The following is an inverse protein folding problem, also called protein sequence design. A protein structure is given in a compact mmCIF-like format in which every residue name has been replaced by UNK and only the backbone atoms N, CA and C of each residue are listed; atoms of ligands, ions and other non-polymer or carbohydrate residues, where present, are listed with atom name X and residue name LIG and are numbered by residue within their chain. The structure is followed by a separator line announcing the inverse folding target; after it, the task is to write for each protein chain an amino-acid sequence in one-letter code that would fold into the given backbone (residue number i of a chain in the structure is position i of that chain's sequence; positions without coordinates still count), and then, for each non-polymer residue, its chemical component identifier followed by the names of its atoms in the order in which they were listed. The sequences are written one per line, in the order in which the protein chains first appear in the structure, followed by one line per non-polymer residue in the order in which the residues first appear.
data_IF_411694850479
#
_entry.id   IF_411694850479
#
_cell.length_a   1.000
_cell.length_b   1.000
_cell.length_c   1.000
_cell.angle_alpha   90.00
_cell.angle_beta   90.00
_cell.angle_gamma   90.00
#
_symmetry.space_group_name_H-M   'P 1'
#
loop_
_entity.id
_entity.type
_entity.pdbx_description
1 polymer ?
#
# COMPACT_ATOMS: atom_id res chain seq x y z
N UNK A 1 -12.82 2.46 15.65
CA UNK A 1 -12.74 2.62 13.67
C UNK A 1 -12.55 1.61 13.30
N UNK A 2 -12.06 0.47 13.10
CA UNK A 2 -11.71 -1.09 12.42
C UNK A 2 -13.25 -1.54 12.78
N UNK A 3 -13.76 -1.85 14.01
CA UNK A 3 -15.33 -2.41 14.42
C UNK A 3 -15.99 -1.75 13.84
N UNK A 4 -16.17 -0.21 13.88
CA UNK A 4 -17.12 0.41 13.62
C UNK A 4 -17.14 0.52 11.82
N UNK A 5 -16.71 0.21 11.21
CA UNK A 5 -16.53 -0.32 9.44
C UNK A 5 -17.86 -1.51 9.55
N UNK A 6 -17.11 -2.63 10.11
CA UNK A 6 -17.44 -4.05 10.08
C UNK A 6 -18.91 -3.71 10.37
N UNK A 7 -19.26 -3.03 11.24
CA UNK A 7 -20.48 -2.98 11.59
C UNK A 7 -21.69 -1.94 11.04
N UNK A 8 -21.01 -1.01 10.55
CA UNK A 8 -21.53 0.37 9.24
C UNK A 8 -21.94 -0.80 8.11
N UNK A 9 -20.81 -1.91 7.86
CA UNK A 9 -21.06 -2.88 6.71
C UNK A 9 -22.02 -3.59 6.82
N UNK A 10 -22.28 -3.59 7.75
CA UNK A 10 -23.03 -5.30 7.85
C UNK A 10 -22.73 -6.46 8.37
N UNK A 11 -21.19 -5.86 7.73
CA UNK A 11 -20.43 -7.51 8.44
C UNK A 11 -20.22 -8.49 9.58
N UNK A 12 -20.32 -7.52 10.52
CA UNK A 12 -20.95 -8.28 12.32
C UNK A 12 -22.18 -8.58 12.14
N UNK A 13 -23.26 -8.38 11.14
CA UNK A 13 -24.79 -9.07 11.21
C UNK A 13 -24.48 -10.77 10.71
N UNK A 14 -23.82 -10.32 9.45
CA UNK A 14 -23.41 -11.11 8.23
C UNK A 14 -23.29 -12.70 8.96
N UNK A 15 -21.83 -12.41 9.89
CA UNK A 15 -21.17 -13.00 10.52
C UNK A 15 -21.73 -13.97 11.94
N UNK A 16 -23.02 -13.10 12.34
CA UNK A 16 -23.77 -12.74 13.75
C UNK A 16 -22.54 -13.03 15.19
N UNK A 17 -21.80 -12.10 14.48
CA UNK A 17 -21.11 -11.09 15.88
C UNK A 17 -21.26 -10.59 16.77
N UNK A 18 -20.99 -10.36 18.16
CA UNK A 18 -21.14 -9.38 18.83
C UNK A 18 -20.27 -8.66 18.81
N UNK A 19 -20.49 -7.11 19.51
CA UNK A 19 -19.19 -6.15 19.68
C UNK A 19 -18.40 -6.37 20.34
N UNK A 20 -17.96 -7.17 21.55
CA UNK A 20 -16.98 -7.73 21.99
C UNK A 20 -16.26 -8.66 21.36
N UNK A 21 -16.53 -9.63 20.60
CA UNK A 21 -16.15 -11.10 19.52
C UNK A 21 -15.24 -9.89 18.34
N UNK A 22 -16.08 -9.28 17.92
CA UNK A 22 -15.32 -7.93 16.27
C UNK A 22 -14.24 -7.32 17.42
N UNK A 23 -14.17 -6.48 18.32
CA UNK A 23 -13.07 -6.12 19.31
C UNK A 23 -12.02 -6.72 19.36
N UNK A 24 -12.28 -8.10 19.62
CA UNK A 24 -10.97 -8.99 20.24
C UNK A 24 -10.49 -9.35 19.16
N UNK A 25 -11.27 -9.87 18.00
CA UNK A 25 -10.73 -9.88 16.71
C UNK A 25 -9.87 -9.03 16.22
N UNK A 26 -10.33 -7.99 15.48
CA UNK A 26 -9.70 -6.47 15.21
C UNK A 26 -8.52 -6.19 16.06
N UNK A 27 -8.26 -6.27 17.62
CA UNK A 27 -7.69 -6.16 18.51
C UNK A 27 -6.30 -7.24 18.13
N UNK A 28 -6.87 -8.94 18.27
CA UNK A 28 -5.80 -9.79 17.89
C UNK A 28 -5.16 -9.58 16.61
N UNK A 29 -5.68 -8.99 14.95
CA UNK A 29 -4.54 -9.08 14.17
C UNK A 29 -4.44 -7.94 14.35
N UNK A 30 -4.69 -6.72 14.70
CA UNK A 30 -3.32 -5.57 14.86
C UNK A 30 -2.69 -5.91 15.47
N UNK A 31 -2.52 -7.05 16.20
CA UNK A 31 -1.37 -7.25 17.31
C UNK A 31 -0.36 -8.29 16.44
N UNK A 32 -0.75 -8.95 15.29
CA UNK A 32 0.04 -9.46 14.49
C UNK A 32 0.47 -8.30 13.24
N UNK A 33 0.29 -7.84 13.29
CA UNK A 33 0.93 -6.58 12.60
C UNK A 33 2.29 -6.09 13.42
N UNK A 34 3.69 -6.43 12.43
CA UNK A 34 5.14 -5.87 12.70
C UNK A 34 5.10 -4.39 12.93
N UNK A 35 5.79 -3.72 13.77
CA UNK A 35 6.18 -2.34 13.75
C UNK A 35 7.11 -1.84 13.05
N UNK A 36 6.93 -2.33 11.25
CA UNK A 36 7.79 -1.85 10.39
C UNK A 36 7.51 -0.54 9.71
N UNK A 37 8.10 0.42 9.12
CA UNK A 37 7.69 1.89 8.77
C UNK A 37 6.76 1.79 7.96
N UNK A 38 5.85 0.71 6.86
CA UNK A 38 4.96 1.40 6.21
C UNK A 38 4.14 0.32 6.18
N UNK A 39 4.40 -1.42 5.89
CA UNK A 39 3.57 -2.27 6.16
C UNK A 39 2.59 -2.84 7.46
N UNK A 40 2.50 -1.97 8.66
CA UNK A 40 1.95 -2.37 9.78
C UNK A 40 0.69 -1.82 9.55
N UNK A 41 -0.27 -1.92 10.78
CA UNK A 41 -1.66 -2.02 11.06
C UNK A 41 -2.28 -0.86 10.31
N UNK A 42 -1.96 0.20 10.78
CA UNK A 42 -1.87 1.75 9.90
C UNK A 42 -1.95 1.69 8.52
N UNK A 43 -1.25 0.53 7.93
CA UNK A 43 -1.65 0.42 6.58
C UNK A 43 -2.46 -0.20 6.42
N UNK A 44 -3.40 -1.46 6.72
CA UNK A 44 -4.27 -2.39 6.74
C UNK A 44 -5.46 -1.63 6.91
N UNK A 45 -5.44 -0.37 7.98
CA UNK A 45 -6.24 -0.06 8.46
C UNK A 45 -6.65 1.40 7.16
N UNK A 46 -5.48 1.85 6.23
CA UNK A 46 -6.02 3.12 5.74
C UNK A 46 -6.49 2.10 4.19
N UNK A 47 -6.27 0.67 4.00
CA UNK A 47 -6.23 -0.34 3.26
C UNK A 47 -8.30 -0.45 3.02
N UNK A 48 -8.27 -0.97 4.47
CA UNK A 48 -9.71 -1.36 4.87
C UNK A 48 -10.35 -0.11 4.85
N UNK A 49 -10.25 0.64 5.14
CA UNK A 49 -10.99 1.84 5.03
C UNK A 49 -11.47 3.22 3.81
N UNK A 50 -10.19 2.54 2.93
CA UNK A 50 -10.63 3.22 1.52
C UNK A 50 -11.46 2.01 1.08
N UNK A 51 -11.17 0.94 1.15
CA UNK A 51 -12.06 -0.57 0.46
C UNK A 51 -13.59 -0.07 0.76
N UNK A 52 -14.07 0.43 2.35
CA UNK A 52 -15.01 0.80 2.50
C UNK A 52 -15.88 2.24 2.03
N UNK A 53 -15.27 3.48 1.98
CA UNK A 53 -15.52 4.30 1.07
C UNK A 53 -15.76 4.08 -0.66
N UNK A 54 -15.05 2.95 -1.24
CA UNK A 54 -15.02 2.14 -2.43
C UNK A 54 -16.26 1.76 -2.41
N UNK A 55 -16.75 0.71 -1.76
CA UNK A 55 -17.96 -0.25 -1.62
C UNK A 55 -18.81 0.95 -1.49
N UNK A 56 -19.34 2.09 -0.66
CA UNK A 56 -20.26 2.95 -0.09
C UNK A 56 -20.37 3.89 -1.39
N UNK A 57 -19.04 3.62 -2.25
CA UNK A 57 -19.88 4.52 -3.71
C UNK A 57 -20.14 4.18 -4.78
N UNK A 58 -20.26 2.93 -4.82
CA UNK A 58 -20.67 2.17 -5.72
C UNK A 58 -22.53 2.35 -6.24
N UNK A 59 -22.69 2.68 -7.04
CA UNK A 59 -24.08 3.39 -7.72
C UNK A 59 -25.24 2.65 -7.38
N UNK A 60 -24.65 0.80 -7.59
CA UNK A 60 -25.64 -0.19 -7.60
C UNK A 60 -24.41 -1.02 -7.10
N UNK A 61 -24.68 -1.90 -6.04
CA UNK A 61 -23.87 -2.14 -4.77
C UNK A 61 -23.96 -3.61 -5.88
N UNK A 62 -22.98 -4.25 -6.09
CA UNK A 62 -23.16 -5.83 -6.97
C UNK A 62 -23.21 -6.94 -5.69
N UNK A 63 -22.80 -6.29 -4.31
CA UNK A 63 -22.22 -7.50 -3.65
C UNK A 63 -23.21 -8.12 -2.55
N UNK A 64 -23.03 -9.14 -2.21
CA UNK A 64 -23.50 -9.89 -1.38
C UNK A 64 -23.25 -9.89 0.24
N UNK A 65 -23.75 -9.93 0.73
CA UNK A 65 -23.33 -9.67 2.39
C UNK A 65 -21.95 -10.22 2.45
N UNK A 66 -22.04 -11.74 2.22
CA UNK A 66 -20.94 -12.35 2.20
C UNK A 66 -19.76 -11.79 1.73
N UNK A 67 -19.95 -11.55 0.32
CA UNK A 67 -18.64 -10.75 -0.81
C UNK A 67 -18.20 -9.48 0.27
N UNK A 68 -18.75 -8.43 0.98
CA UNK A 68 -18.84 -7.93 1.79
C UNK A 68 -18.10 -7.98 2.91
N UNK A 69 -18.31 -8.90 3.88
CA UNK A 69 -17.82 -9.36 4.63
C UNK A 69 -16.04 -9.69 4.00
N UNK A 70 -16.39 -10.67 3.09
CA UNK A 70 -14.40 -11.13 2.70
C UNK A 70 -13.84 -10.38 2.23
N UNK A 71 -14.29 -9.31 1.85
CA UNK A 71 -13.56 -8.25 0.89
C UNK A 71 -12.80 -6.91 2.24
N UNK A 72 -13.69 -6.59 3.38
CA UNK A 72 -13.68 -5.88 4.47
C UNK A 72 -12.92 -6.94 5.30
N UNK A 73 -12.50 -8.31 5.83
CA UNK A 73 -12.12 -9.05 6.28
C UNK A 73 -10.41 -9.26 5.22
N UNK A 74 -10.75 -8.91 4.01
CA UNK A 74 -9.45 -9.87 3.19
C UNK A 74 -8.65 -8.07 3.64
N UNK A 75 -8.93 -7.04 3.48
CA UNK A 75 -8.69 -5.43 3.31
C UNK A 75 -7.53 -5.26 4.79
N UNK A 76 -8.33 -6.13 6.13
CA UNK A 76 -7.40 -5.46 7.33
C UNK A 76 -6.50 -6.39 7.50
N UNK A 77 -6.49 -7.42 6.76
CA UNK A 77 -5.64 -8.77 6.97
C UNK A 77 -4.41 -8.85 5.76
N UNK A 78 -4.64 -8.13 4.52
CA UNK A 78 -3.76 -8.88 3.28
C UNK A 78 -2.47 -8.45 3.41
N UNK A 79 -2.09 -8.20 4.62
CA UNK A 79 -0.22 -7.34 4.82
C UNK A 79 0.17 -8.41 6.47
N UNK A 80 -0.72 -9.55 6.54
CA UNK A 80 -0.70 -9.77 8.45
C UNK A 80 0.33 -10.45 8.29
N UNK A 81 1.35 -9.72 9.66
CA UNK A 81 2.58 -10.71 9.36
C UNK A 81 3.66 -9.93 8.63
N UNK A 82 3.46 -8.92 7.87
CA UNK A 82 4.54 -8.68 6.90
C UNK A 82 5.78 -7.94 7.73
N UNK A 83 6.67 -8.07 7.42
CA UNK A 83 8.27 -8.37 7.98
C UNK A 83 8.95 -6.87 7.60
N UNK A 84 8.42 -5.90 6.26
CA UNK A 84 9.34 -5.56 5.49
C UNK A 84 10.31 -5.44 4.33
N UNK A 85 10.19 -6.75 4.33
CA UNK A 85 10.69 -7.49 3.19
C UNK A 85 9.57 -7.86 1.57
N UNK A 86 10.03 -7.38 1.00
CA UNK A 86 9.71 -8.17 -0.30
C UNK A 86 9.64 -9.59 -0.72
N UNK A 87 8.69 -10.56 -1.61
CA UNK A 87 8.94 -11.99 -1.78
C UNK A 87 10.38 -12.40 -2.19
N UNK A 88 10.58 -11.42 -3.36
CA UNK A 88 11.96 -11.86 -3.58
C UNK A 88 13.19 -11.17 -2.97
N UNK A 89 13.35 -10.86 -1.72
CA UNK A 89 13.80 -11.04 -0.85
C UNK A 89 13.83 -12.09 0.48
N UNK A 90 12.50 -12.73 -0.13
CA UNK A 90 12.07 -14.02 0.82
C UNK A 90 12.95 -15.58 -0.24
N UNK A 91 12.43 -15.44 -1.37
CA UNK A 91 13.05 -16.50 -2.23
C UNK A 91 14.81 -16.11 -2.14
N UNK A 92 15.57 -15.30 -2.28
CA UNK A 92 16.75 -15.25 -2.44
C UNK A 92 17.24 -15.76 -1.11
N UNK A 93 17.13 -14.92 -0.14
CA UNK A 93 17.06 -15.97 1.37
C UNK A 93 16.71 -16.94 1.55
N UNK A 94 16.12 -17.79 0.64
CA UNK A 94 15.20 -18.90 1.22
C UNK A 94 14.90 -19.13 2.54
N UNK A 95 14.10 -18.44 2.69
CA UNK A 95 13.31 -18.15 4.30
C UNK A 95 12.54 -19.35 4.47
N UNK A 96 11.98 -19.69 5.75
CA UNK A 96 11.01 -20.65 5.93
C UNK A 96 9.62 -20.39 4.98
N UNK A 97 9.28 -19.21 4.91
CA UNK A 97 8.00 -19.22 4.07
C UNK A 97 8.40 -19.08 2.50
N UNK A 98 9.49 -19.07 1.92
CA UNK A 98 9.55 -19.26 0.72
C UNK A 98 9.77 -20.49 0.44
N UNK A 99 10.08 -21.22 1.30
CA UNK A 99 10.20 -22.77 1.40
C UNK A 99 8.76 -23.07 1.52
N UNK A 100 7.68 -23.00 2.44
CA UNK A 100 6.38 -23.59 2.54
C UNK A 100 5.39 -22.95 1.49
N UNK A 101 5.84 -21.77 1.26
CA UNK A 101 4.58 -21.51 0.15
C UNK A 101 5.17 -21.35 -1.26
N UNK A 102 6.48 -22.32 -1.68
CA UNK A 102 6.87 -22.39 -2.97
C UNK A 102 5.97 -22.47 -4.06
N UNK A 103 5.28 -23.15 -3.46
CA UNK A 103 4.02 -23.42 -5.01
C UNK A 103 3.41 -22.37 -5.38
N UNK A 104 3.14 -21.17 -4.96
CA UNK A 104 3.19 -19.87 -5.20
C UNK A 104 4.14 -19.36 -6.09
N UNK A 105 4.89 -19.32 -6.92
CA UNK A 105 5.99 -19.07 -7.18
C UNK A 105 5.65 -17.40 -7.97
N UNK A 106 6.46 -16.51 -7.20
CA UNK A 106 6.37 -15.08 -7.14
C UNK A 106 5.34 -14.25 -5.66
N UNK A 107 4.24 -14.89 -5.49
CA UNK A 107 3.39 -14.53 -4.73
C UNK A 107 3.77 -14.76 -2.95
N UNK A 108 5.00 -15.39 -2.60
CA UNK A 108 5.10 -16.02 -1.14
C UNK A 108 4.34 -15.02 -0.30
N UNK A 109 4.59 -13.62 -0.13
CA UNK A 109 4.02 -13.33 1.05
C UNK A 109 2.52 -13.15 0.81
N UNK A 110 1.85 -12.59 -0.35
CA UNK A 110 0.32 -12.85 -0.35
C UNK A 110 -0.65 -14.35 0.03
N UNK A 111 0.37 -15.06 -0.59
CA UNK A 111 0.22 -16.55 -0.31
C UNK A 111 0.34 -16.69 1.41
N UNK A 112 1.47 -16.44 2.27
CA UNK A 112 1.18 -16.58 3.80
C UNK A 112 0.38 -15.48 4.34
N UNK A 113 0.12 -14.42 3.60
CA UNK A 113 -0.38 -13.50 4.38
C UNK A 113 -2.03 -13.97 3.98
N UNK A 114 -2.21 -14.78 3.17
CA UNK A 114 -3.89 -15.59 2.93
C UNK A 114 -4.10 -16.67 4.02
N UNK A 115 -2.81 -17.43 4.02
CA UNK A 115 -3.09 -18.55 4.87
C UNK A 115 -3.20 -17.77 6.18
N UNK A 116 -2.38 -17.34 7.07
CA UNK A 116 -2.26 -16.46 8.29
C UNK A 116 -3.76 -16.03 8.36
N UNK A 117 -4.43 -15.57 7.44
CA UNK A 117 -5.52 -14.65 7.37
C UNK A 117 -6.77 -15.63 7.79
N UNK A 118 -6.75 -16.90 7.16
CA UNK A 118 -7.80 -17.52 7.41
C UNK A 118 -7.79 -18.47 8.48
N UNK A 119 -6.46 -18.96 8.67
CA UNK A 119 -6.31 -19.35 10.06
C UNK A 119 -6.68 -18.90 11.45
N UNK A 120 -6.11 -17.31 11.35
CA UNK A 120 -6.89 -16.41 12.16
C UNK A 120 -8.21 -16.16 12.28
N UNK A 121 -8.58 -16.21 11.30
CA UNK A 121 -10.16 -16.15 11.49
C UNK A 121 -11.11 -17.40 12.07
N UNK A 122 -10.60 -18.19 11.37
CA UNK A 122 -10.68 -19.65 11.75
C UNK A 122 -10.56 -19.88 13.55
N UNK A 123 -9.48 -19.84 14.31
CA UNK A 123 -9.27 -19.97 15.60
C UNK A 123 -9.49 -18.86 16.45
N UNK A 124 -10.35 -17.77 16.00
CA UNK A 124 -11.36 -16.92 16.64
C UNK A 124 -12.41 -17.17 16.60
N UNK A 125 -12.92 -18.03 15.43
CA UNK A 125 -14.11 -18.84 15.29
C UNK A 125 -15.52 -18.10 14.46
N UNK A 126 -14.59 -17.01 13.66
CA UNK A 126 -15.38 -16.03 12.91
C UNK A 126 -16.21 -16.63 12.23
N UNK A 127 -16.54 -17.82 11.37
CA UNK A 127 -17.30 -18.76 10.73
C UNK A 127 -18.85 -19.61 11.36
N UNK A 128 -18.63 -19.79 12.79
CA UNK A 128 -18.91 -21.16 13.33
C UNK A 128 -20.38 -20.75 13.25
N UNK A 129 -20.82 -19.74 13.36
CA UNK A 129 -22.31 -19.05 12.88
C UNK A 129 -22.77 -19.12 11.51
N UNK A 130 -21.74 -19.14 10.42
CA UNK A 130 -22.34 -19.50 9.27
C UNK A 130 -22.70 -20.66 9.10
N UNK A 131 -23.52 -21.37 7.90
CA UNK A 131 -23.52 -22.43 7.49
C UNK A 131 -21.76 -22.91 6.42
N UNK A 132 -21.87 -23.85 6.18
CA UNK A 132 -21.13 -24.82 6.17
C UNK A 132 -20.18 -24.18 4.45
N UNK A 133 -21.48 -23.76 3.48
CA UNK A 133 -21.27 -23.18 2.32
C UNK A 133 -20.47 -21.75 2.17
N UNK A 134 -21.25 -20.85 2.72
CA UNK A 134 -20.84 -19.40 2.88
C UNK A 134 -19.94 -19.68 4.16
N UNK A 135 -19.40 -20.25 4.77
CA UNK A 135 -18.31 -20.23 5.28
C UNK A 135 -16.95 -20.89 4.36
N UNK A 136 -17.24 -21.71 3.81
CA UNK A 136 -16.17 -22.48 2.62
C UNK A 136 -15.88 -20.78 1.69
N UNK A 137 -17.05 -20.50 1.00
CA UNK A 137 -17.59 -19.38 0.22
C UNK A 137 -16.73 -18.08 0.56
N UNK A 138 -16.78 -17.50 1.83
CA UNK A 138 -15.99 -16.47 2.39
C UNK A 138 -14.82 -16.69 2.36
N UNK A 139 -14.01 -17.99 3.32
CA UNK A 139 -12.06 -18.45 2.70
C UNK A 139 -11.59 -18.11 2.06
N UNK A 140 -12.47 -19.07 0.72
CA UNK A 140 -11.52 -19.33 -0.67
C UNK A 140 -11.83 -17.44 -1.41
N UNK A 141 -13.18 -16.89 -1.03
CA UNK A 141 -12.76 -15.50 -1.49
C UNK A 141 -12.19 -14.55 -0.90
N UNK A 142 -11.47 -14.57 0.44
CA UNK A 142 -10.65 -13.90 1.31
C UNK A 142 -9.02 -14.31 0.48
N UNK A 143 -8.70 -15.52 0.55
CA UNK A 143 -7.67 -16.17 -0.35
C UNK A 143 -7.43 -15.85 -1.70
N UNK A 144 -8.22 -15.52 -2.41
CA UNK A 144 -7.73 -14.96 -3.69
C UNK A 144 -8.27 -13.28 -3.81
N UNK A 145 -8.78 -12.49 -2.76
CA UNK A 145 -8.61 -11.39 -2.59
C UNK A 145 -7.34 -10.92 -2.00
N UNK A 146 -6.80 -11.60 -1.23
CA UNK A 146 -5.22 -11.50 -0.95
C UNK A 146 -4.30 -11.23 -1.79
N UNK A 147 -4.05 -12.94 -2.50
CA UNK A 147 -3.43 -13.07 -3.77
C UNK A 147 -3.32 -12.14 -4.51
N UNK A 148 -4.25 -11.20 -4.86
CA UNK A 148 -4.80 -10.54 -5.75
C UNK A 148 -3.69 -8.89 -5.24
N UNK A 149 -3.54 -8.58 -4.15
CA UNK A 149 -2.72 -7.61 -3.98
C UNK A 149 -1.01 -7.61 -4.71
N UNK A 150 -0.79 -9.25 -4.86
CA UNK A 150 0.53 -9.57 -5.61
C UNK A 150 1.11 -7.95 -6.77
N UNK A 151 1.73 -7.10 -6.50
CA UNK A 151 2.16 -6.55 -7.79
C UNK A 151 2.42 -6.95 -8.53
N UNK A 152 3.46 -8.36 -8.84
CA UNK A 152 3.47 -8.94 -10.11
C UNK A 152 2.35 -9.33 -10.80
N UNK A 153 0.81 -9.41 -10.41
CA UNK A 153 -0.29 -9.80 -10.63
C UNK A 153 -1.51 -8.53 -11.34
N UNK A 154 -0.37 -7.06 -11.23
CA UNK A 154 -0.97 -5.88 -11.22
C UNK A 154 -1.59 -5.88 -12.74
N UNK A 155 -0.66 -6.52 -13.43
CA UNK A 155 -1.88 -6.29 -15.24
C UNK A 155 -2.97 -7.07 -15.33
N UNK A 156 -2.50 -8.38 -14.24
CA UNK A 156 -4.05 -9.05 -14.60
C UNK A 156 -5.16 -9.23 -14.34
N UNK A 157 -4.99 -8.44 -12.65
CA UNK A 157 -5.77 -7.58 -12.23
C UNK A 157 -6.82 -6.10 -12.99
N UNK A 158 -6.31 -5.29 -13.33
CA UNK A 158 -6.67 -4.55 -14.30
C UNK A 158 -6.82 -5.09 -15.72
N UNK A 159 -6.66 -6.01 -16.21
CA UNK A 159 -6.86 -6.55 -17.23
C UNK A 159 -8.18 -7.50 -17.30
N UNK A 160 -8.43 -8.20 -15.93
CA UNK A 160 -9.84 -9.00 -15.61
C UNK A 160 -11.00 -7.80 -15.45
N UNK A 161 -10.62 -6.83 -14.71
CA UNK A 161 -11.70 -5.55 -14.31
C UNK A 161 -11.85 -5.15 -15.48
N UNK A 162 -11.10 -4.57 -16.67
CA UNK A 162 -11.30 -4.07 -18.22
C UNK A 162 -12.15 -5.22 -18.70
N UNK A 163 -12.18 -6.41 -18.95
CA UNK A 163 -12.83 -7.14 -19.52
C UNK A 163 -13.88 -7.62 -19.34
N UNK A 164 -14.42 -7.66 -17.51
CA UNK A 164 -15.51 -8.10 -16.76
C UNK A 164 -15.77 -7.10 -15.55
N UNK A 165 -16.09 -6.03 -15.80
CA UNK A 165 -16.32 -5.07 -14.90
C UNK A 165 -17.36 -5.51 -14.05
N UNK A 166 -18.21 -6.32 -14.28
CA UNK A 166 -19.89 -6.65 -13.89
C UNK A 166 -19.43 -7.92 -13.17
N UNK A 167 -18.07 -8.70 -13.28
CA UNK A 167 -18.59 -9.85 -12.15
C UNK A 167 -18.24 -9.30 -10.52
N UNK A 168 -18.48 -9.80 -9.76
CA UNK A 168 -18.44 -9.34 -8.25
C UNK A 168 -17.20 -10.05 -7.57
N UNK A 169 -16.67 -10.90 -7.82
CA UNK A 169 -15.01 -11.32 -7.54
C UNK A 169 -13.78 -10.17 -8.25
N UNK A 170 -14.03 -10.22 -9.73
CA UNK A 170 -12.82 -9.35 -9.93
C UNK A 170 -13.27 -7.33 -9.59
N UNK A 171 -14.69 -7.26 -9.79
CA UNK A 171 -14.74 -5.51 -9.24
C UNK A 171 -14.34 -5.85 -7.85
N UNK A 172 -14.45 -6.68 -6.98
CA UNK A 172 -13.93 -6.70 -5.52
C UNK A 172 -12.19 -6.99 -5.31
N UNK A 173 -11.45 -7.24 -6.40
CA UNK A 173 -10.18 -7.77 -6.69
C UNK A 173 -9.70 -6.39 -6.79
N UNK A 174 -10.24 -5.32 -7.91
CA UNK A 174 -10.06 -4.15 -8.53
C UNK A 174 -9.99 -3.35 -7.19
N UNK A 175 -10.78 -3.55 -6.53
CA UNK A 175 -11.09 -2.29 -5.41
C UNK A 175 -10.47 -2.46 -4.31
N UNK A 176 -9.87 -3.76 -3.54
CA UNK A 176 -8.90 -3.91 -2.77
C UNK A 176 -7.53 -3.63 -3.29
N UNK A 177 -7.40 -4.02 -4.65
CA UNK A 177 -6.06 -3.61 -5.20
C UNK A 177 -5.76 -2.07 -5.12
N UNK A 178 -6.19 -1.50 -5.99
CA UNK A 178 -6.88 -0.03 -5.49
C UNK A 178 -6.23 0.65 -4.48
N UNK A 179 -7.46 -0.08 -3.40
CA UNK A 179 -7.27 0.18 -2.15
C UNK A 179 -5.87 0.22 -1.67
N UNK A 180 -5.15 -0.72 -1.52
CA UNK A 180 -3.94 -1.09 -1.27
C UNK A 180 -2.66 0.20 -2.05
N UNK A 181 -2.89 0.25 -3.30
CA UNK A 181 -1.75 1.28 -3.74
C UNK A 181 -2.57 2.86 -3.70
N UNK A 182 -3.22 2.91 -2.37
CA UNK A 182 -3.96 4.01 -2.64
C UNK A 182 -4.06 5.65 -1.82
N UNK A 183 -2.06 5.39 -1.64
CA UNK A 183 -1.71 6.48 -0.63
C UNK A 183 -1.39 7.85 -1.21
N UNK A 184 -1.21 7.69 -2.41
CA UNK A 184 -1.21 8.61 -3.52
C UNK A 184 -2.64 9.60 -3.86
N UNK A 185 -3.67 9.17 -3.21
CA UNK A 185 -5.41 9.44 -3.51
C UNK A 185 -5.49 10.35 -2.47
N UNK A 186 -4.54 10.46 -1.04
CA UNK A 186 -5.02 10.69 0.30
C UNK A 186 -4.07 12.32 0.15
N UNK A 187 -4.23 12.99 1.25
CA UNK A 187 -4.22 14.33 1.24
C UNK A 187 -2.69 14.30 0.73
N UNK A 188 -1.74 15.83 0.38
CA UNK A 188 -0.30 16.01 0.15
C UNK A 188 0.75 15.44 1.07
N UNK A 189 0.45 15.71 2.14
CA UNK A 189 1.36 15.51 3.31
C UNK A 189 1.17 14.14 3.58
N UNK A 190 -0.03 13.23 3.76
CA UNK A 190 -0.37 12.02 3.48
C UNK A 190 0.16 11.28 3.06
N UNK A 191 -0.04 11.60 1.39
CA UNK A 191 0.68 11.19 0.32
C UNK A 191 2.54 10.84 0.85
N UNK A 192 2.89 11.96 0.52
CA UNK A 192 4.26 11.57 0.80
C UNK A 192 5.09 11.57 2.51
N UNK A 193 3.85 11.45 3.10
CA UNK A 193 5.03 10.46 4.63
C UNK A 193 4.79 8.89 4.20
N UNK A 194 3.69 8.79 3.40
CA UNK A 194 3.57 6.76 2.85
C UNK A 194 4.67 6.57 1.99
N UNK A 195 4.84 7.69 1.24
CA UNK A 195 5.86 7.78 0.22
C UNK A 195 7.78 7.00 1.30
N UNK A 196 7.35 8.38 1.79
CA UNK A 196 8.87 8.27 2.52
C UNK A 196 8.81 6.70 3.69
N UNK A 197 7.47 6.63 3.98
CA UNK A 197 7.69 5.16 4.74
C UNK A 197 8.07 3.82 3.92
N UNK A 198 7.25 4.06 3.00
CA UNK A 198 8.36 2.37 1.72
C UNK A 198 9.48 3.00 1.22
N UNK A 199 9.97 3.85 1.18
CA UNK A 199 11.48 4.21 0.63
C UNK A 199 12.49 3.47 2.17
N UNK A 200 11.88 3.69 3.10
CA UNK A 200 12.86 3.20 4.59
C UNK A 200 12.65 2.12 4.58
N UNK A 201 11.32 1.51 4.33
CA UNK A 201 11.77 -0.26 4.43
C UNK A 201 12.61 -0.54 3.40
N UNK A 202 12.52 -0.43 2.06
CA UNK A 202 13.63 -0.20 0.98
C UNK A 202 14.66 -0.23 1.34
N UNK A 203 15.04 1.19 1.90
CA UNK A 203 16.40 0.92 2.12
C UNK A 203 16.67 0.23 3.11
N UNK A 204 16.13 0.12 4.29
CA UNK A 204 16.39 -1.28 5.21
C UNK A 204 16.47 -3.12 4.63
N UNK A 205 15.45 -2.97 3.71
CA UNK A 205 16.01 -4.04 2.93
C UNK A 205 17.91 -4.03 2.22
N UNK A 206 17.38 -3.74 1.51
CA UNK A 206 19.09 -3.18 0.44
C UNK A 206 20.40 -3.17 1.33
N UNK A 207 19.97 -2.16 2.90
CA UNK A 207 21.43 -2.36 3.85
C UNK A 207 21.33 -3.83 4.40
N UNK A 208 19.83 -4.80 4.46
CA UNK A 208 20.49 -5.97 5.00
C UNK A 208 21.02 -6.92 3.71
N UNK A 209 20.34 -6.91 2.72
CA UNK A 209 21.20 -7.50 1.16
C UNK A 209 22.47 -7.11 1.30
N UNK A 210 23.11 -6.07 1.84
CA UNK A 210 24.16 -5.71 1.59
C UNK A 210 25.52 -6.45 2.61
N UNK A 211 24.64 -6.60 3.84
CA UNK A 211 24.90 -6.87 5.28
C UNK A 211 25.49 -8.74 5.13
N UNK A 212 24.19 -9.24 4.39
CA UNK A 212 23.89 -10.74 3.58
C UNK A 212 25.02 -10.96 2.81
N UNK A 213 25.21 -10.16 2.07
CA UNK A 213 26.45 -10.17 0.19
C UNK A 213 25.45 -11.09 -0.45
N UNK A 214 24.42 -10.46 -0.67
CA UNK A 214 23.39 -10.75 -1.74
C UNK A 214 23.27 -9.94 -2.88
N UNK A 215 22.66 -10.04 -3.91
CA UNK A 215 22.10 -9.37 -4.43
C UNK A 215 21.77 -7.91 -4.10
N UNK A 216 22.23 -6.60 -4.84
CA UNK A 216 21.59 -5.80 -4.33
C UNK A 216 20.35 -5.44 -5.03
N UNK A 217 19.16 -5.09 -4.31
CA UNK A 217 18.30 -4.55 -5.14
C UNK A 217 18.39 -3.11 -5.12
N UNK A 218 19.58 -2.49 -5.98
CA UNK A 218 19.69 -0.96 -5.96
C UNK A 218 18.83 -0.01 -6.68
N UNK A 219 17.68 -0.44 -7.03
CA UNK A 219 16.42 0.20 -7.40
C UNK A 219 15.65 0.87 -6.12
N UNK A 220 15.95 0.16 -5.07
CA UNK A 220 14.61 0.52 -3.86
C UNK A 220 15.73 1.41 -3.20
N UNK A 221 16.97 1.65 -3.06
CA UNK A 221 18.15 2.61 -2.55
C UNK A 221 17.76 3.97 -2.65
N UNK A 222 17.20 5.00 -2.11
CA UNK A 222 17.39 6.65 -2.65
C UNK A 222 17.46 7.43 -0.92
N UNK A 223 18.15 8.41 -1.29
CA UNK A 223 18.23 9.25 0.01
C UNK A 223 16.94 10.30 -0.42
N UNK A 224 16.36 11.26 1.06
CA UNK A 224 14.92 11.90 1.03
C UNK A 224 15.47 13.00 0.29
N UNK A 225 14.61 13.57 -0.27
CA UNK A 225 14.37 14.44 -1.58
C UNK A 225 15.41 14.45 -2.43
N UNK A 226 15.95 13.00 -3.17
CA UNK A 226 17.05 13.00 -3.99
C UNK A 226 16.26 12.88 -5.83
N UNK A 227 16.65 13.01 -6.79
CA UNK A 227 16.20 12.72 -8.28
C UNK A 227 15.70 11.17 -8.21
N UNK A 228 16.44 10.84 -7.47
CA UNK A 228 16.19 8.79 -7.51
C UNK A 228 14.84 8.82 -6.66
N UNK A 229 14.46 9.13 -5.46
CA UNK A 229 13.15 8.95 -5.17
C UNK A 229 12.06 9.51 -5.80
N UNK A 230 12.41 10.78 -6.21
CA UNK A 230 11.49 11.27 -6.96
C UNK A 230 11.16 10.75 -8.31
N UNK A 231 11.91 9.90 -8.84
CA UNK A 231 12.01 9.22 -9.96
C UNK A 231 11.01 8.24 -9.48
N UNK A 232 11.69 7.57 -8.12
CA UNK A 232 10.54 6.18 -8.10
C UNK A 232 9.14 6.48 -7.66
N UNK A 233 8.73 7.44 -7.12
CA UNK A 233 7.63 7.82 -6.46
C UNK A 233 7.09 8.00 -8.22
N UNK A 234 7.22 8.55 -8.87
CA UNK A 234 6.72 9.18 -10.24
C UNK A 234 6.36 8.04 -11.08
N UNK A 235 7.48 7.05 -10.86
CA UNK A 235 8.05 6.16 -11.88
C UNK A 235 6.35 5.35 -11.43
N UNK A 236 5.86 4.85 -9.77
CA UNK A 236 5.44 4.54 -9.36
C UNK A 236 4.08 4.76 -9.77
N UNK A 237 3.58 6.15 -9.23
CA UNK A 237 2.15 6.62 -9.76
C UNK A 237 1.86 6.40 -11.37
N UNK A 238 2.64 6.68 -12.38
CA UNK A 238 2.75 6.92 -13.75
C UNK A 238 2.49 5.29 -14.11
N UNK A 239 3.44 4.49 -13.90
CA UNK A 239 3.16 3.27 -14.33
C UNK A 239 1.45 1.96 -13.64
N UNK A 240 1.53 2.41 -12.06
CA UNK A 240 0.60 1.49 -11.49
C UNK A 240 -0.92 2.17 -10.79
N UNK A 241 -0.15 3.41 -10.58
CA UNK A 241 -1.26 4.27 -9.41
C UNK A 241 -2.74 4.81 -10.90
N UNK A 242 -2.35 5.50 -11.16
CA UNK A 242 -2.48 6.74 -12.25
C UNK A 242 -3.39 5.42 -13.37
N UNK A 243 -3.06 4.69 -14.06
CA UNK A 243 -3.82 3.35 -14.80
C UNK A 243 -4.70 2.93 -13.70
N UNK A 244 -4.72 2.67 -13.07
CA UNK A 244 -5.25 1.79 -12.19
C UNK A 244 -6.65 2.22 -11.66
N UNK A 245 -6.35 3.38 -10.82
CA UNK A 245 -7.44 4.37 -10.37
C UNK A 245 -8.22 5.42 -11.75
N UNK A 246 -7.57 5.32 -12.81
CA UNK A 246 -8.24 5.83 -13.77
C UNK A 246 -9.01 5.03 -14.26
N UNK A 247 -9.00 3.90 -14.63
CA UNK A 247 -9.97 2.74 -14.99
C UNK A 247 -10.90 2.52 -14.19
N UNK A 248 -10.74 2.81 -12.99
CA UNK A 248 -12.20 2.55 -11.37
C UNK A 248 -12.70 3.71 -11.68
N UNK A 249 -12.35 5.08 -11.66
CA UNK A 249 -12.73 6.61 -11.76
C UNK A 249 -13.70 6.50 -12.99
N UNK A 250 -13.54 5.90 -14.11
CA UNK A 250 -14.12 6.48 -15.36
C UNK A 250 -14.86 5.16 -15.98
N UNK A 251 -15.54 4.09 -14.61
CA UNK A 251 -15.98 2.90 -14.47
C UNK A 251 -17.90 3.92 -14.34
N UNK A 252 -18.80 2.92 -14.46
CA UNK A 252 -20.41 3.49 -14.56
C UNK A 252 -21.11 2.87 -12.90
N UNK A 253 -19.85 1.76 -12.59
CA UNK A 253 -19.99 1.79 -11.31
C UNK A 253 -20.24 2.20 -10.08
N UNK A 254 -19.11 3.00 -10.14
CA UNK A 254 -19.16 4.30 -8.95
C UNK A 254 -19.65 5.57 -9.11
N UNK A 255 -19.55 6.12 -8.22
CA UNK A 255 -19.95 7.35 -8.01
C UNK A 255 -18.86 8.22 -8.40
N UNK A 256 -18.97 9.70 -8.55
CA UNK A 256 -18.15 10.35 -9.15
C UNK A 256 -17.01 11.56 -8.19
N UNK A 257 -17.77 11.24 -7.33
CA UNK A 257 -17.39 12.30 -6.26
C UNK A 257 -16.23 11.87 -5.15
N UNK A 258 -16.18 10.65 -5.25
CA UNK A 258 -14.76 10.17 -3.94
C UNK A 258 -13.87 9.61 -5.21
N UNK A 259 -13.85 8.71 -6.51
CA UNK A 259 -13.25 8.41 -7.34
C UNK A 259 -12.58 9.81 -7.73
N UNK A 260 -13.12 10.74 -8.17
CA UNK A 260 -12.42 12.02 -8.70
C UNK A 260 -11.52 12.79 -7.38
N UNK A 261 -11.69 12.88 -6.19
CA UNK A 261 -11.49 13.31 -5.28
C UNK A 261 -9.73 12.39 -5.15
N UNK A 262 -9.93 11.32 -5.27
CA UNK A 262 -8.72 10.68 -5.47
C UNK A 262 -7.86 10.85 -6.22
N UNK A 263 -8.48 10.99 -8.43
CA UNK A 263 -7.82 11.26 -9.00
C UNK A 263 -7.11 12.85 -8.58
N UNK A 264 -7.84 13.70 -8.36
CA UNK A 264 -7.30 14.20 -8.28
C UNK A 264 -6.20 14.39 -7.13
N UNK A 265 -6.18 14.04 -6.01
CA UNK A 265 -5.07 14.04 -4.86
C UNK A 265 -4.00 13.37 -5.55
N UNK A 266 -4.04 12.17 -7.12
CA UNK A 266 -2.92 11.48 -7.50
C UNK A 266 -2.13 12.71 -8.40
N UNK A 267 -2.80 12.95 -9.06
CA UNK A 267 -2.04 14.49 -9.49
C UNK A 267 -1.48 15.01 -9.22
N UNK A 268 -2.21 15.83 -8.29
CA UNK A 268 -1.04 16.37 -7.16
C UNK A 268 -0.16 16.04 -6.42
N UNK A 269 -0.06 14.63 -6.21
CA UNK A 269 1.00 13.49 -5.79
C UNK A 269 2.06 13.63 -6.79
N UNK A 270 1.31 13.15 -8.22
CA UNK A 270 2.49 13.06 -9.10
C UNK A 270 3.16 14.77 -9.49
N UNK A 271 2.40 15.45 -8.99
CA UNK A 271 3.06 17.06 -9.48
C UNK A 271 4.23 17.43 -8.54
N UNK A 272 3.76 16.88 -7.14
CA UNK A 272 4.98 17.53 -6.05
C UNK A 272 6.47 16.53 -6.53
N UNK A 273 6.32 15.24 -6.65
CA UNK A 273 7.44 14.55 -7.11
C UNK A 273 8.17 15.13 -8.67
N UNK A 274 7.17 15.27 -9.31
CA UNK A 274 7.93 16.41 -10.90
C UNK A 274 8.87 17.23 -10.45
N UNK A 275 7.43 18.24 -9.62
CA UNK A 275 8.39 18.95 -9.48
C UNK A 275 9.75 19.07 -8.22
N UNK A 276 9.73 18.16 -7.32
CA UNK A 276 11.27 17.65 -6.83
C UNK A 276 12.13 17.13 -7.41
N UNK A 277 11.68 16.46 -8.67
CA UNK A 277 12.56 15.76 -10.11
C UNK A 277 13.32 17.18 -10.55
N UNK A 278 12.66 18.20 -11.21
CA UNK A 278 13.11 19.38 -11.45
C UNK A 278 14.18 20.24 -11.34
N UNK A 279 13.47 20.53 -9.46
CA UNK A 279 14.42 21.18 -8.63
C UNK A 279 15.46 20.60 -8.82
N UNK A 280 16.03 19.26 -8.86
CA UNK A 280 17.36 18.41 -8.04
C UNK A 280 18.02 19.09 -9.21
N UNK A 281 17.37 18.57 -10.63
CA UNK A 281 18.16 18.93 -12.08
C UNK A 281 18.50 20.19 -12.04
N UNK A 282 17.63 20.87 -12.06
CA UNK A 282 18.69 22.55 -11.95
C UNK A 282 19.59 23.39 -11.03
N UNK A 283 19.39 22.40 -9.73
CA UNK A 283 20.17 23.08 -8.77
C UNK A 283 21.80 21.73 -9.18
N UNK A 284 21.88 20.80 -9.72
CA UNK A 284 22.50 20.29 -9.85
C UNK A 284 23.71 20.77 -11.58
N UNK A 285 22.65 21.07 -12.15
CA UNK A 285 23.42 22.30 -13.35
C UNK A 285 23.92 23.45 -12.94
N UNK A 286 23.32 24.06 -12.06
CA UNK A 286 23.60 25.25 -11.25
C UNK A 286 25.05 25.19 -10.74
N UNK A 287 25.24 24.07 -10.14
CA UNK A 287 26.29 23.72 -9.29
C UNK A 287 27.16 22.79 -9.57
N UNK A 288 27.98 23.37 -10.95
CA UNK A 288 29.22 22.51 -11.52
C UNK A 288 30.41 23.01 -10.18
N UNK A 289 31.04 21.37 -9.48
CA UNK A 289 31.83 21.62 -8.48
C UNK A 289 33.15 22.57 -9.40
N UNK A 290 34.03 23.32 -8.99
CA UNK A 290 35.49 23.50 -9.00
C UNK A 290 36.04 23.67 -7.92
N UNK A 291 35.58 22.43 -7.31
CA UNK A 291 36.23 22.22 -5.96
C UNK A 291 36.76 20.71 -6.08
N UNK A 292 37.87 20.49 -6.34
CA UNK A 292 38.64 19.34 -6.54
C UNK A 292 37.76 18.35 -5.11
N UNK A 293 37.70 17.20 -4.78
CA UNK A 293 37.47 16.14 -4.15
C UNK A 293 38.74 15.70 -3.36
N UNK A 294 39.22 16.45 -2.04
CA UNK A 294 40.29 15.31 -1.56
C UNK A 294 39.35 14.87 -0.37
N UNK A 295 39.56 13.41 -0.27
CA UNK A 295 38.84 12.37 0.54
C UNK A 295 39.72 12.57 2.08
N UNK A 296 39.37 12.50 3.12
CA UNK A 296 39.59 12.41 3.95
C UNK A 296 38.55 11.84 5.41
N UNK A 297 38.07 10.99 6.37
CA UNK A 297 37.64 10.66 6.62
C UNK A 297 36.68 11.50 8.17
N UNK A 298 37.78 12.46 8.70
CA UNK A 298 38.05 13.65 9.66
C UNK A 298 37.40 14.90 9.37
N UNK A 299 36.91 15.49 8.46
CA UNK A 299 36.13 16.27 8.04
C UNK A 299 34.74 16.33 8.35
N UNK A 300 33.81 15.30 8.93
CA UNK A 300 32.61 15.01 9.19
C UNK A 300 31.78 15.47 10.53
N UNK A 301 33.08 15.53 11.09
CA UNK A 301 32.29 15.79 12.84
C UNK A 301 32.61 17.42 13.05
N UNK A 302 32.40 18.26 12.08
CA UNK A 302 32.09 19.51 12.36
C UNK A 302 30.96 20.23 11.56
N UNK A 303 30.46 19.09 10.99
CA UNK A 303 29.35 20.13 10.13
C UNK A 303 28.33 19.41 10.87
N UNK A 304 28.10 20.46 12.01
CA UNK A 304 26.90 20.18 12.62
C UNK A 304 26.57 21.33 12.57
N UNK A 305 24.91 21.74 11.98
CA UNK A 305 24.24 23.00 11.85
C UNK A 305 24.26 24.40 10.70
N UNK A 306 24.85 23.95 9.87
CA UNK A 306 24.17 24.77 8.72
C UNK A 306 23.86 24.04 7.26
N UNK A 307 23.74 22.95 6.96
CA UNK A 307 23.04 22.20 6.23
C UNK A 307 21.39 22.04 6.09
N UNK A 308 20.71 22.06 7.23
CA UNK A 308 19.64 21.39 7.77
C UNK A 308 18.42 22.27 7.54
N UNK A 309 19.20 23.48 7.24
CA UNK A 309 17.87 24.92 8.07
C UNK A 309 17.42 25.00 6.26
N UNK A 310 18.65 25.24 5.24
CA UNK A 310 17.90 25.74 3.98
C UNK A 310 17.14 24.51 2.91
N UNK A 311 17.70 23.44 3.12
CA UNK A 311 16.92 22.54 2.46
C UNK A 311 15.68 22.58 3.33
N UNK A 312 15.17 22.34 4.49
CA UNK A 312 13.88 22.05 5.09
C UNK A 312 12.86 23.95 4.85
N UNK A 313 13.29 24.75 5.04
CA UNK A 313 13.04 26.16 4.47
C UNK A 313 12.25 26.21 2.95
N UNK A 314 13.30 25.64 1.79
CA UNK A 314 12.93 25.47 0.52
C UNK A 314 12.15 24.41 0.35
N UNK A 315 12.06 23.82 1.01
CA UNK A 315 10.93 22.48 0.82
C UNK A 315 9.48 22.92 1.34
N UNK A 316 9.61 23.49 2.30
CA UNK A 316 8.50 24.24 2.73
C UNK A 316 7.88 25.38 2.12
N UNK A 317 8.82 26.04 0.98
CA UNK A 317 8.49 27.10 0.09
C UNK A 317 7.60 26.60 -0.83
N UNK A 318 8.72 25.40 -1.40
CA UNK A 318 7.67 24.54 -2.51
C UNK A 318 6.24 24.07 -1.88
N UNK A 319 6.02 23.30 -1.09
CA UNK A 319 4.23 23.02 -0.80
C UNK A 319 3.67 24.01 -0.52
N UNK A 320 4.51 25.24 0.00
CA UNK A 320 3.60 26.76 0.29
C UNK A 320 3.21 27.11 -1.47
N UNK A 321 3.94 26.90 -2.38
CA UNK A 321 3.56 27.51 -3.77
C UNK A 321 3.35 26.12 -4.37
N UNK A 322 2.81 24.91 -3.77
CA UNK A 322 1.93 23.99 -4.58
C UNK A 322 0.05 24.09 -3.77
N UNK A 323 0.46 24.91 -2.98
CA UNK A 323 -1.05 25.08 -1.98
C UNK A 323 -1.56 26.49 -2.39
N UNK A 324 -0.89 27.70 -3.00
CA UNK A 324 -1.12 28.82 -3.24
C UNK A 324 -1.84 29.01 -4.92
N UNK A 325 -1.42 27.94 -5.53
CA UNK A 325 -1.77 27.73 -7.21
C UNK A 325 -3.44 27.42 -6.77
N UNK A 326 -3.85 26.36 -6.08
CA UNK A 326 -5.72 25.93 -5.87
C UNK A 326 -6.56 26.63 -4.98
N UNK A 327 -6.21 28.33 -4.89
CA UNK A 327 -7.30 29.20 -4.84
C UNK A 327 -7.71 29.83 -5.51
#
# INVERSE_FOLDING_TARGET
MAVQILVESGTTEFLHLDNNTAHAFCAHVASMYQAVPYHNFKHAFCVMHTTHLLLQSCIRNPFTPLQVAALLLAALCHDIQHNGRTSSFHETTKSAWAQEYASHKGSVLEAMHACVAVDTMTKERLFDNLDTADADSVRVMIEELILATDMALHPQVIQAYADDKDDPLTQAKMILHCADISNATKSLDLAKWWSHSVLREFCMQVDEEERLQLPISGFMKADLYSYEEAKMHLGFIDTFVMPAWRLLSVSSQFGAYVTRQCMTNIVRSRKLWLSLMELVQLTSDVFTPTLKRKNTFDDLLTYRDVGQSTKRQYVNTVESAVNCNAA
#
